data_IF_494687530747
#
_entry.id   IF_494687530747
#
_cell.length_a   1.000
_cell.length_b   1.000
_cell.length_c   1.000
_cell.angle_alpha   90.00
_cell.angle_beta   90.00
_cell.angle_gamma   90.00
#
_symmetry.space_group_name_H-M   'P 1'
#
loop_
_entity.id
_entity.type
_entity.pdbx_description
1 polymer ?
#
# COMPACT_ATOMS: atom_id res chain seq x y z
N UNK A 1 -33.02 -26.94 17.29
CA UNK A 1 -32.23 -26.36 15.80
C UNK A 1 -31.68 -24.91 16.44
N UNK A 2 -30.43 -24.84 15.62
CA UNK A 2 -29.45 -23.34 16.84
C UNK A 2 -30.24 -22.93 15.94
N UNK A 3 -30.20 -21.56 16.07
CA UNK A 3 -30.39 -20.23 15.43
C UNK A 3 -29.14 -19.79 15.03
N UNK A 4 -28.10 -19.49 13.36
CA UNK A 4 -27.19 -18.79 12.99
C UNK A 4 -27.96 -17.36 12.61
N UNK A 5 -26.95 -16.22 13.61
CA UNK A 5 -27.48 -14.87 13.35
C UNK A 5 -26.41 -14.39 12.07
N UNK A 6 -26.33 -13.65 11.05
CA UNK A 6 -25.74 -13.28 10.08
C UNK A 6 -25.59 -11.73 9.86
N UNK A 7 -24.13 -11.25 9.73
CA UNK A 7 -23.72 -9.98 9.97
C UNK A 7 -23.35 -9.31 8.86
N UNK A 8 -23.37 -7.77 8.10
CA UNK A 8 -22.28 -7.16 7.40
C UNK A 8 -22.42 -8.06 5.75
N UNK A 9 -21.53 -8.89 5.00
CA UNK A 9 -21.22 -9.29 3.98
C UNK A 9 -21.29 -10.75 3.99
N UNK A 10 -21.84 -11.20 5.52
CA UNK A 10 -21.88 -12.31 5.22
C UNK A 10 -23.69 -12.83 5.27
N UNK A 11 -24.51 -11.20 5.53
CA UNK A 11 -25.86 -10.97 5.32
C UNK A 11 -26.05 -10.77 4.28
N UNK A 12 -25.28 -9.93 3.26
CA UNK A 12 -25.25 -9.82 2.48
C UNK A 12 -25.36 -10.78 1.12
N UNK A 13 -24.51 -11.89 1.64
CA UNK A 13 -24.29 -12.99 0.85
C UNK A 13 -25.35 -13.94 0.57
N UNK A 14 -25.92 -14.09 2.27
CA UNK A 14 -26.74 -15.14 1.85
C UNK A 14 -28.29 -14.75 1.81
N UNK A 15 -28.43 -13.61 1.98
CA UNK A 15 -29.46 -13.14 1.78
C UNK A 15 -30.66 -13.04 2.77
N UNK A 16 -29.92 -12.77 4.39
CA UNK A 16 -30.93 -13.05 4.83
C UNK A 16 -30.29 -13.18 6.37
N UNK A 17 -30.73 -12.16 7.38
CA UNK A 17 -30.08 -11.76 8.52
C UNK A 17 -30.07 -13.18 9.73
N UNK A 18 -30.73 -14.09 9.62
CA UNK A 18 -30.95 -15.36 10.36
C UNK A 18 -31.39 -16.56 9.70
N UNK A 19 -31.13 -17.64 9.82
CA UNK A 19 -31.81 -18.59 9.91
C UNK A 19 -31.48 -20.01 10.86
N UNK A 20 -32.26 -21.05 10.92
CA UNK A 20 -32.35 -21.91 11.87
C UNK A 20 -31.76 -23.35 11.02
N UNK A 21 -30.56 -24.00 11.96
CA UNK A 21 -29.97 -24.95 11.93
C UNK A 21 -29.98 -26.60 12.52
N UNK A 22 -30.19 -27.65 12.05
CA UNK A 22 -30.21 -28.75 12.72
C UNK A 22 -28.95 -29.54 13.05
N UNK A 23 -27.97 -29.12 14.21
CA UNK A 23 -26.54 -29.13 14.12
C UNK A 23 -26.02 -29.02 15.96
N UNK A 24 -25.40 -30.00 15.79
CA UNK A 24 -25.35 -30.22 17.29
C UNK A 24 -23.41 -29.36 17.63
N UNK A 25 -23.21 -29.24 17.09
CA UNK A 25 -21.80 -28.01 17.07
C UNK A 25 -21.56 -27.08 15.98
N UNK A 26 -20.79 -26.33 16.69
CA UNK A 26 -20.43 -24.61 15.78
C UNK A 26 -20.09 -25.25 14.32
N UNK A 27 -18.97 -26.75 14.18
CA UNK A 27 -18.68 -26.53 13.15
C UNK A 27 -19.47 -27.15 12.01
N UNK A 28 -20.00 -28.30 12.43
CA UNK A 28 -21.34 -28.86 11.57
C UNK A 28 -22.38 -27.76 11.37
N UNK A 29 -22.66 -26.84 12.11
CA UNK A 29 -23.65 -25.69 11.52
C UNK A 29 -22.69 -24.83 10.35
N UNK A 30 -21.57 -24.64 10.51
CA UNK A 30 -21.00 -23.95 9.19
C UNK A 30 -20.82 -24.41 8.37
N UNK A 31 -20.78 -26.09 8.79
CA UNK A 31 -20.23 -26.43 6.98
C UNK A 31 -21.84 -26.83 6.50
N UNK A 32 -22.69 -27.32 7.23
CA UNK A 32 -24.47 -26.93 6.52
C UNK A 32 -24.51 -25.62 5.97
N UNK A 33 -23.85 -24.29 6.77
CA UNK A 33 -24.30 -22.59 5.92
C UNK A 33 -23.83 -22.63 4.98
N UNK A 34 -22.32 -23.34 4.72
CA UNK A 34 -21.52 -23.25 3.57
C UNK A 34 -22.03 -23.97 2.24
N UNK A 35 -22.57 -25.17 2.99
CA UNK A 35 -23.42 -25.93 1.83
C UNK A 35 -24.76 -25.53 0.97
N UNK A 36 -25.33 -24.43 2.16
CA UNK A 36 -26.40 -23.33 1.64
C UNK A 36 -26.35 -22.41 0.72
N UNK A 37 -25.15 -21.70 0.99
CA UNK A 37 -25.20 -20.51 0.51
C UNK A 37 -24.05 -20.53 -0.11
N UNK A 38 -23.43 -21.48 -0.46
CA UNK A 38 -22.34 -21.06 -1.20
C UNK A 38 -21.11 -20.65 -1.26
N UNK A 39 -19.74 -20.82 -2.23
CA UNK A 39 -18.38 -20.34 -2.29
C UNK A 39 -18.31 -19.00 -2.04
N UNK A 40 -19.12 -18.06 -1.86
CA UNK A 40 -19.31 -16.65 -1.97
C UNK A 40 -19.14 -16.89 -0.05
N UNK A 41 -20.24 -17.13 0.51
CA UNK A 41 -20.45 -17.60 1.59
C UNK A 41 -19.32 -18.17 2.51
N UNK A 42 -19.28 -18.81 1.86
CA UNK A 42 -17.85 -20.07 2.70
C UNK A 42 -16.35 -19.26 2.72
N UNK A 43 -16.03 -18.22 1.95
CA UNK A 43 -14.75 -17.62 1.86
C UNK A 43 -15.03 -16.46 2.93
N UNK A 44 -16.34 -16.10 3.44
CA UNK A 44 -16.34 -15.09 4.55
C UNK A 44 -16.48 -15.83 6.12
N UNK A 45 -16.92 -16.97 5.81
CA UNK A 45 -16.50 -17.86 6.95
C UNK A 45 -15.26 -17.58 7.71
N UNK A 46 -14.37 -17.86 6.95
CA UNK A 46 -13.05 -18.43 6.85
C UNK A 46 -12.22 -16.97 7.59
N UNK A 47 -12.67 -15.84 7.40
CA UNK A 47 -12.30 -14.92 8.17
C UNK A 47 -12.69 -14.48 9.44
N UNK A 48 -14.59 -14.94 9.44
CA UNK A 48 -15.33 -14.49 10.65
C UNK A 48 -15.13 -15.29 11.91
N UNK A 49 -15.10 -14.83 13.46
CA UNK A 49 -15.43 -15.13 14.30
C UNK A 49 -16.68 -15.87 14.91
N UNK A 50 -16.63 -16.98 15.57
CA UNK A 50 -17.65 -17.41 16.10
C UNK A 50 -18.80 -17.25 17.58
N UNK A 51 -19.54 -16.53 18.10
CA UNK A 51 -20.18 -16.77 19.60
C UNK A 51 -20.92 -17.27 19.50
N UNK A 52 -21.27 -18.06 20.51
CA UNK A 52 -22.73 -19.02 21.05
C UNK A 52 -22.79 -18.04 22.06
N UNK A 53 -24.14 -17.97 21.91
CA UNK A 53 -24.99 -16.79 23.33
C UNK A 53 -24.31 -15.76 24.11
N UNK A 54 -23.68 -14.81 22.98
CA UNK A 54 -22.36 -13.66 23.24
C UNK A 54 -21.57 -14.62 24.28
N UNK A 55 -20.81 -15.51 24.07
CA UNK A 55 -19.63 -16.02 24.23
C UNK A 55 -18.65 -16.26 23.03
N UNK A 56 -17.52 -15.95 22.92
CA UNK A 56 -16.85 -16.33 21.32
C UNK A 56 -16.44 -18.20 21.83
N UNK A 57 -17.35 -18.77 20.79
CA UNK A 57 -16.87 -20.34 20.26
C UNK A 57 -15.71 -20.74 19.54
N UNK A 58 -15.45 -22.00 20.22
CA UNK A 58 -14.37 -22.45 18.52
C UNK A 58 -15.75 -23.97 18.05
N UNK A 59 -15.03 -24.26 16.83
CA UNK A 59 -15.49 -24.78 15.60
C UNK A 59 -16.52 -26.30 16.26
N UNK A 60 -15.73 -26.73 17.64
CA UNK A 60 -15.66 -28.10 18.71
C UNK A 60 -17.00 -27.55 19.38
N UNK A 61 -17.20 -26.16 20.07
CA UNK A 61 -17.79 -26.36 20.67
C UNK A 61 -19.86 -26.96 20.33
N UNK A 62 -20.44 -27.43 21.56
CA UNK A 62 -21.40 -28.04 21.47
C UNK A 62 -22.63 -26.97 21.18
N UNK A 63 -23.61 -27.42 20.69
CA UNK A 63 -24.57 -25.79 20.84
C UNK A 63 -25.84 -26.81 20.35
N UNK A 64 -26.95 -26.21 21.40
CA UNK A 64 -28.09 -26.97 21.73
C UNK A 64 -29.19 -26.22 20.83
N UNK A 65 -30.47 -26.79 21.28
CA UNK A 65 -31.54 -25.78 19.99
C UNK A 65 -32.14 -24.84 20.47
N UNK A 66 -31.70 -24.28 21.33
CA UNK A 66 -31.97 -23.05 21.66
C UNK A 66 -30.72 -21.80 21.99
N UNK A 67 -29.72 -22.76 21.01
CA UNK A 67 -28.53 -21.58 20.96
C UNK A 67 -28.59 -20.64 20.06
N UNK A 68 -28.19 -19.39 20.18
CA UNK A 68 -27.91 -18.21 19.44
C UNK A 68 -26.42 -18.20 19.01
N UNK A 69 -26.32 -18.92 17.65
CA UNK A 69 -25.11 -18.79 16.97
C UNK A 69 -24.64 -17.35 15.84
N UNK A 70 -23.92 -16.70 16.46
CA UNK A 70 -23.82 -15.69 15.98
C UNK A 70 -22.12 -15.45 14.87
N UNK A 71 -22.37 -15.15 13.99
CA UNK A 71 -21.06 -15.03 12.90
C UNK A 71 -20.80 -14.02 12.68
N UNK A 72 -19.85 -13.45 13.55
CA UNK A 72 -19.25 -11.58 13.22
C UNK A 72 -18.28 -11.73 12.14
N UNK A 73 -17.87 -11.75 11.03
CA UNK A 73 -17.01 -10.93 10.10
C UNK A 73 -16.31 -9.60 10.57
N UNK A 74 -14.79 -9.36 10.17
CA UNK A 74 -13.94 -8.75 10.77
C UNK A 74 -15.11 -7.17 10.51
N UNK A 75 -15.12 -6.36 11.48
CA UNK A 75 -15.75 -5.53 11.53
C UNK A 75 -14.69 -4.43 10.71
N UNK A 76 -15.18 -3.70 9.74
CA UNK A 76 -14.37 -2.66 9.21
C UNK A 76 -13.27 -1.59 9.63
N UNK A 77 -13.43 -1.77 11.07
CA UNK A 77 -12.40 -1.39 11.78
C UNK A 77 -11.64 -1.48 13.24
N UNK A 78 -10.68 -2.69 13.56
CA UNK A 78 -10.41 -3.12 15.39
C UNK A 78 -9.52 -4.26 14.54
N UNK A 79 -8.10 -4.53 15.17
CA UNK A 79 -6.89 -5.11 14.38
C UNK A 79 -7.45 -6.91 14.52
N UNK A 80 -7.48 -7.27 14.46
CA UNK A 80 -7.21 -8.44 13.76
C UNK A 80 -5.47 -8.53 14.60
N UNK A 81 -5.37 -9.49 15.27
CA UNK A 81 -4.14 -9.98 15.68
C UNK A 81 -3.52 -10.67 14.47
N UNK A 82 -2.78 -9.52 13.51
CA UNK A 82 -2.20 -9.74 12.17
C UNK A 82 -0.89 -10.83 12.79
N UNK A 83 -0.96 -11.72 11.37
CA UNK A 83 0.79 -12.40 11.67
C UNK A 83 1.12 -11.59 10.71
N UNK A 84 2.64 -11.41 11.76
CA UNK A 84 3.61 -10.30 11.84
C UNK A 84 4.22 -10.38 10.60
N UNK A 85 4.47 -8.98 11.04
CA UNK A 85 4.64 -8.18 9.50
C UNK A 85 5.98 -9.19 8.93
N UNK A 86 5.94 -9.86 7.90
CA UNK A 86 7.02 -10.00 7.51
C UNK A 86 7.75 -9.26 6.35
N UNK A 87 8.57 -8.46 6.43
CA UNK A 87 9.00 -7.19 5.81
C UNK A 87 10.28 -8.14 5.40
N UNK A 88 10.17 -9.01 4.45
CA UNK A 88 11.53 -9.71 3.36
C UNK A 88 11.67 -8.99 2.42
N UNK A 89 12.69 -8.75 2.34
CA UNK A 89 13.31 -8.09 1.02
C UNK A 89 13.15 -8.77 -0.14
N UNK A 90 12.01 -8.62 -0.95
CA UNK A 90 11.98 -9.39 -2.16
C UNK A 90 12.21 -8.47 -3.11
N UNK A 91 13.26 -9.61 -4.35
CA UNK A 91 14.25 -9.44 -5.01
C UNK A 91 14.02 -8.33 -5.61
N UNK A 92 12.89 -8.07 -6.58
CA UNK A 92 12.49 -7.02 -7.49
C UNK A 92 12.76 -5.83 -6.75
N UNK A 93 12.07 -5.37 -5.37
CA UNK A 93 12.00 -4.11 -4.51
C UNK A 93 13.71 -4.09 -4.37
N UNK A 94 14.15 -4.36 -3.65
CA UNK A 94 16.01 -4.23 -3.85
C UNK A 94 16.34 -4.48 -5.08
N UNK A 95 16.44 -5.36 -6.17
CA UNK A 95 16.93 -4.71 -7.36
C UNK A 95 16.34 -3.47 -8.00
N UNK A 96 15.27 -2.65 -7.87
CA UNK A 96 14.67 -1.51 -8.29
C UNK A 96 15.60 -0.31 -7.34
N UNK A 97 16.04 -0.47 -6.12
CA UNK A 97 16.60 0.52 -5.71
C UNK A 97 18.09 0.36 -5.48
N UNK A 98 18.94 -0.72 -5.86
CA UNK A 98 19.99 -1.01 -6.51
C UNK A 98 20.03 -0.38 -8.19
N UNK A 99 19.29 -0.14 -8.76
CA UNK A 99 19.06 0.17 -10.10
C UNK A 99 19.32 1.18 -10.17
N UNK A 100 18.84 2.28 -9.14
CA UNK A 100 18.39 3.75 -8.77
C UNK A 100 20.01 4.16 -8.46
N UNK A 101 20.06 2.98 -7.50
CA UNK A 101 21.35 3.58 -7.10
C UNK A 101 23.10 3.55 -7.66
N UNK A 102 22.52 2.32 -8.92
CA UNK A 102 23.51 2.11 -10.01
C UNK A 102 23.84 3.12 -11.18
N UNK A 103 22.62 4.22 -11.27
CA UNK A 103 22.24 5.12 -11.99
C UNK A 103 22.44 6.73 -11.26
N UNK A 104 22.78 6.28 -10.07
CA UNK A 104 22.62 7.60 -9.59
C UNK A 104 23.98 8.79 -9.81
N UNK A 105 24.72 8.19 -10.37
CA UNK A 105 25.87 8.57 -10.95
C UNK A 105 26.27 8.79 -12.35
N UNK A 106 25.15 8.25 -13.09
CA UNK A 106 25.11 7.81 -14.75
C UNK A 106 24.63 9.30 -15.13
N UNK A 107 24.88 9.45 -16.52
CA UNK A 107 23.74 10.56 -17.45
C UNK A 107 22.35 11.12 -16.40
N UNK A 108 21.69 12.09 -16.53
CA UNK A 108 20.58 12.32 -15.75
C UNK A 108 19.64 11.45 -16.85
N UNK A 109 19.70 11.10 -18.28
CA UNK A 109 18.85 11.04 -19.03
C UNK A 109 18.66 9.19 -18.86
N UNK A 110 19.83 8.66 -18.51
CA UNK A 110 19.93 7.35 -17.66
C UNK A 110 18.90 7.04 -16.76
N UNK A 111 19.39 7.70 -15.55
CA UNK A 111 18.37 8.02 -14.11
C UNK A 111 17.03 7.94 -14.41
N UNK A 112 16.73 8.86 -15.80
CA UNK A 112 15.29 9.25 -16.11
C UNK A 112 14.33 7.94 -16.48
N UNK A 113 15.11 7.30 -17.31
CA UNK A 113 15.16 6.01 -17.82
C UNK A 113 14.58 4.66 -16.43
N UNK A 114 15.60 4.76 -15.67
CA UNK A 114 15.67 3.61 -14.55
C UNK A 114 14.06 4.29 -13.49
N UNK A 115 14.27 5.39 -13.59
CA UNK A 115 13.25 6.05 -12.60
C UNK A 115 11.79 5.65 -12.81
N UNK A 116 11.92 6.08 -14.33
CA UNK A 116 9.93 5.86 -14.46
C UNK A 116 10.24 4.52 -15.27
N UNK A 117 10.83 4.07 -15.52
CA UNK A 117 10.52 2.33 -15.64
C UNK A 117 10.74 1.62 -14.15
N UNK A 118 11.05 2.03 -13.04
CA UNK A 118 10.71 1.82 -11.18
C UNK A 118 9.03 2.00 -10.94
N UNK A 119 8.85 3.12 -11.48
CA UNK A 119 7.46 3.54 -11.10
C UNK A 119 6.32 2.87 -12.14
N UNK A 120 7.02 2.60 -13.15
CA UNK A 120 5.90 1.61 -14.49
C UNK A 120 5.90 0.45 -13.74
N UNK A 121 7.00 -0.30 -13.55
CA UNK A 121 6.99 -1.89 -13.05
C UNK A 121 6.19 -1.31 -11.59
N UNK A 122 6.32 -0.13 -10.73
CA UNK A 122 5.25 -0.68 -9.52
C UNK A 122 3.78 -0.17 -9.69
N UNK A 123 3.25 0.28 -10.84
CA UNK A 123 1.92 0.66 -11.56
C UNK A 123 1.63 -0.36 -12.06
N UNK A 124 2.44 -1.30 -12.68
CA UNK A 124 2.11 -2.61 -13.70
C UNK A 124 1.33 -3.73 -11.86
N UNK A 125 2.54 -3.80 -11.48
CA UNK A 125 2.16 -4.73 -10.02
C UNK A 125 0.74 -4.27 -9.23
N UNK A 126 1.18 -3.01 -8.76
CA UNK A 126 -0.26 -2.99 -8.44
C UNK A 126 -1.84 -2.99 -9.08
N UNK A 127 -1.66 -2.97 -10.93
CA UNK A 127 -2.83 -3.37 -11.19
C UNK A 127 -2.77 -4.32 -11.51
N UNK A 128 -1.90 -5.69 -11.49
CA UNK A 128 -2.06 -7.07 -11.42
C UNK A 128 -3.00 -7.23 -10.52
N UNK A 129 -2.45 -6.61 -9.28
CA UNK A 129 -2.89 -7.63 -8.09
C UNK A 129 -4.80 -6.68 -7.77
N UNK A 130 -4.72 -5.51 -8.19
CA UNK A 130 -6.10 -4.68 -7.98
C UNK A 130 -6.87 -5.39 -8.59
N UNK A 131 -6.93 -5.96 -9.82
CA UNK A 131 -7.75 -6.24 -10.77
C UNK A 131 -8.85 -7.31 -9.66
N UNK A 132 -8.11 -8.00 -8.97
CA UNK A 132 -9.02 -8.77 -7.77
C UNK A 132 -9.79 -8.45 -6.67
N UNK A 133 -9.29 -6.71 -6.80
CA UNK A 133 -10.94 -6.03 -5.74
C UNK A 133 -11.57 -5.08 -6.48
N UNK A 134 -12.86 -4.75 -5.87
CA UNK A 134 -13.59 -4.04 -6.04
C UNK A 134 -13.51 -2.80 -6.55
N UNK A 135 -12.49 -1.71 -6.51
CA UNK A 135 -11.90 -0.51 -6.60
C UNK A 135 -10.57 -0.67 -7.70
N UNK A 136 -10.77 -1.51 -8.17
CA UNK A 136 -9.92 -1.95 -9.38
C UNK A 136 -9.52 -0.76 -10.49
N UNK A 137 -8.31 -0.60 -11.01
CA UNK A 137 -8.12 1.04 -11.76
C UNK A 137 -7.97 0.66 -12.81
N UNK A 138 -7.63 1.65 -14.00
CA UNK A 138 -7.10 1.14 -15.36
C UNK A 138 -5.46 1.55 -15.15
N UNK A 139 -4.63 0.76 -15.43
CA UNK A 139 -3.15 1.08 -15.38
C UNK A 139 -3.20 2.07 -16.68
N UNK A 140 -3.43 2.23 -17.65
CA UNK A 140 -2.68 2.76 -19.08
C UNK A 140 -2.54 4.37 -18.71
N UNK A 141 -3.75 5.14 -17.62
CA UNK A 141 -3.56 6.43 -17.40
C UNK A 141 -2.28 6.69 -16.80
N UNK A 142 -2.22 5.80 -15.54
CA UNK A 142 -1.16 5.74 -15.03
C UNK A 142 0.37 6.28 -15.20
N UNK A 143 0.58 4.67 -16.25
CA UNK A 143 1.47 4.31 -17.17
C UNK A 143 2.31 5.82 -17.96
N UNK A 144 0.93 6.55 -18.70
CA UNK A 144 0.86 7.54 -19.46
C UNK A 144 1.54 8.87 -18.51
N UNK A 145 0.57 9.07 -17.39
CA UNK A 145 1.30 10.10 -16.65
C UNK A 145 2.71 10.03 -16.54
N UNK A 146 3.03 8.59 -15.59
CA UNK A 146 4.38 8.19 -15.16
C UNK A 146 5.43 8.90 -16.20
N UNK A 147 5.49 8.40 -17.55
CA UNK A 147 6.29 8.91 -18.69
C UNK A 147 5.95 10.78 -19.00
N UNK A 148 5.27 10.84 -19.15
CA UNK A 148 4.96 12.15 -19.15
C UNK A 148 5.10 13.29 -18.25
N UNK A 149 5.20 12.59 -16.82
CA UNK A 149 6.05 13.50 -15.49
C UNK A 149 7.57 13.41 -15.57
N UNK A 150 7.97 12.36 -16.32
CA UNK A 150 9.18 12.04 -16.22
C UNK A 150 10.10 12.77 -17.28
N UNK A 151 9.21 12.81 -18.32
CA UNK A 151 10.00 13.09 -19.86
C UNK A 151 9.95 14.87 -19.11
N UNK A 152 8.80 15.03 -18.53
CA UNK A 152 8.34 16.40 -18.32
C UNK A 152 9.67 17.32 -17.68
N UNK A 153 9.36 15.94 -16.28
CA UNK A 153 10.14 16.71 -15.27
C UNK A 153 11.70 16.80 -15.33
N UNK A 154 12.63 15.61 -16.92
CA UNK A 154 13.35 16.44 -17.15
C UNK A 154 14.04 17.20 -17.93
N UNK A 155 13.67 17.53 -19.14
CA UNK A 155 13.20 18.66 -19.76
C UNK A 155 12.84 20.20 -19.35
N UNK A 156 12.04 20.03 -18.39
CA UNK A 156 11.31 21.61 -17.94
C UNK A 156 11.49 21.51 -16.41
N UNK A 157 12.13 20.56 -15.77
CA UNK A 157 12.27 20.58 -14.20
C UNK A 157 10.60 20.77 -13.79
N UNK A 158 10.33 21.38 -12.61
CA UNK A 158 9.64 21.66 -12.02
C UNK A 158 7.81 22.25 -12.83
N UNK A 159 8.18 22.55 -14.16
CA UNK A 159 7.37 23.19 -15.06
C UNK A 159 6.72 21.47 -15.65
N UNK A 160 7.95 20.98 -15.93
CA UNK A 160 7.77 19.86 -16.46
C UNK A 160 6.79 19.01 -15.99
N UNK A 161 7.36 18.51 -14.64
CA UNK A 161 6.43 18.45 -13.69
C UNK A 161 5.27 18.30 -13.66
N UNK A 162 4.54 19.37 -13.46
CA UNK A 162 3.57 20.31 -13.05
C UNK A 162 2.65 19.68 -14.45
N UNK A 163 3.13 20.07 -15.50
CA UNK A 163 3.18 19.61 -16.73
C UNK A 163 2.44 18.16 -17.04
N UNK A 164 3.69 17.61 -16.81
CA UNK A 164 3.26 15.90 -16.81
C UNK A 164 2.42 15.25 -16.10
N UNK A 165 1.68 16.39 -15.11
CA UNK A 165 1.06 15.54 -13.91
C UNK A 165 -0.28 16.10 -14.54
N UNK A 166 -0.38 17.12 -14.80
CA UNK A 166 -1.91 17.60 -15.45
C UNK A 166 -2.05 16.21 -16.69
N UNK A 167 -1.15 15.86 -17.62
CA UNK A 167 -1.47 15.40 -18.22
C UNK A 167 -1.87 13.63 -18.09
N UNK A 168 -0.96 13.05 -16.79
CA UNK A 168 -2.10 12.39 -16.28
C UNK A 168 -3.35 12.42 -15.73
N UNK A 169 -3.42 13.51 -14.90
CA UNK A 169 -5.23 13.46 -14.81
C UNK A 169 -5.95 13.76 -15.68
N UNK A 170 -5.48 14.37 -16.53
CA UNK A 170 -6.44 14.69 -18.21
C UNK A 170 -6.76 13.24 -18.93
N UNK A 171 -6.17 12.20 -19.05
CA UNK A 171 -5.82 10.95 -19.38
C UNK A 171 -6.77 10.02 -18.64
N UNK A 172 -6.67 10.41 -17.11
CA UNK A 172 -7.24 9.40 -16.36
C UNK A 172 -8.86 9.73 -15.99
N UNK A 173 -9.26 10.76 -16.24
CA UNK A 173 -10.77 11.74 -16.09
C UNK A 173 -11.16 11.85 -17.58
N UNK A 174 -9.79 11.61 -18.84
CA UNK A 174 -10.56 11.43 -19.82
C UNK A 174 -10.88 10.03 -20.51
N UNK A 175 -10.13 8.60 -19.50
CA UNK A 175 -10.16 7.62 -19.95
C UNK A 175 -12.02 7.19 -20.39
N UNK A 176 -12.76 6.85 -19.04
CA UNK A 176 -14.06 6.46 -19.47
C UNK A 176 -15.09 7.00 -20.95
N UNK A 177 -14.17 8.12 -21.44
CA UNK A 177 -15.14 8.54 -22.86
C UNK A 177 -14.90 7.10 -23.86
N UNK A 178 -13.68 6.84 -23.92
CA UNK A 178 -12.73 5.94 -24.67
C UNK A 178 -13.57 4.58 -24.56
N UNK A 179 -13.14 3.93 -23.00
CA UNK A 179 -13.54 2.46 -22.51
C UNK A 179 -15.16 2.96 -21.83
N UNK A 180 -15.95 2.06 -22.22
CA UNK A 180 -17.25 1.83 -21.51
C UNK A 180 -17.11 1.21 -20.28
N UNK A 181 -16.12 0.39 -19.94
CA UNK A 181 -16.06 -0.85 -19.06
C UNK A 181 -15.71 0.27 -17.42
N UNK A 182 -14.90 1.28 -17.81
CA UNK A 182 -14.74 2.44 -17.37
C UNK A 182 -15.41 3.32 -16.53
N UNK A 183 -16.55 3.55 -17.03
CA UNK A 183 -17.49 4.88 -16.76
C UNK A 183 -18.01 4.65 -15.06
N UNK A 184 -17.49 3.95 -14.03
CA UNK A 184 -17.68 3.70 -12.66
C UNK A 184 -17.07 5.13 -12.25
N UNK A 185 -17.45 5.68 -11.01
CA UNK A 185 -16.88 7.16 -10.42
C UNK A 185 -15.99 6.30 -9.70
N UNK A 186 -16.39 5.05 -8.78
CA UNK A 186 -15.16 4.72 -8.07
C UNK A 186 -13.61 4.22 -9.24
N UNK A 187 -13.82 3.51 -10.01
CA UNK A 187 -13.12 3.10 -10.76
C UNK A 187 -12.26 4.42 -11.29
N UNK A 188 -12.62 5.40 -11.80
CA UNK A 188 -12.35 6.83 -12.30
C UNK A 188 -11.29 7.49 -11.36
N UNK A 189 -11.64 7.64 -10.20
CA UNK A 189 -11.65 7.86 -9.09
C UNK A 189 -10.10 7.58 -8.80
N UNK A 190 -9.78 6.14 -8.61
CA UNK A 190 -9.00 5.12 -8.28
C UNK A 190 -7.84 5.05 -9.27
N UNK A 191 -8.26 5.40 -10.80
CA UNK A 191 -7.36 5.78 -11.99
C UNK A 191 -6.20 6.66 -11.27
N UNK A 192 -7.13 8.29 -11.20
CA UNK A 192 -6.63 9.34 -11.14
C UNK A 192 -5.74 9.49 -10.20
N UNK A 193 -6.58 8.88 -8.68
CA UNK A 193 -5.07 8.97 -7.69
C UNK A 193 -3.83 7.88 -8.13
N UNK A 194 -4.11 6.98 -8.91
CA UNK A 194 -2.71 6.15 -9.07
C UNK A 194 -2.19 7.03 -9.98
N UNK A 195 -2.90 7.77 -10.99
CA UNK A 195 -1.93 8.51 -12.03
C UNK A 195 -1.42 9.68 -11.79
N UNK A 196 -1.59 10.75 -10.41
CA UNK A 196 -1.58 11.77 -9.78
C UNK A 196 -0.16 10.94 -8.98
N UNK A 197 -0.37 9.92 -8.29
CA UNK A 197 0.52 9.13 -7.22
C UNK A 197 1.95 8.56 -8.09
N UNK A 198 1.88 8.15 -8.92
CA UNK A 198 2.87 7.89 -10.27
C UNK A 198 3.43 8.48 -10.92
N UNK A 199 2.67 9.60 -11.35
CA UNK A 199 3.37 11.07 -12.01
C UNK A 199 4.10 11.65 -10.74
N UNK A 200 3.81 11.77 -9.84
CA UNK A 200 4.53 12.59 -8.35
C UNK A 200 5.85 11.64 -8.26
N UNK A 201 5.82 10.40 -8.27
CA UNK A 201 6.83 9.48 -7.75
C UNK A 201 7.52 9.79 -8.62
N UNK A 202 7.79 9.38 -9.96
CA UNK A 202 8.80 9.37 -10.91
C UNK A 202 9.07 11.22 -11.21
N UNK A 203 8.34 11.91 -11.46
CA UNK A 203 9.20 13.42 -11.24
C UNK A 203 10.00 13.69 -9.55
N UNK A 204 9.48 13.05 -9.12
CA UNK A 204 10.10 13.59 -7.63
C UNK A 204 11.14 12.77 -7.72
N UNK A 205 11.22 11.91 -8.00
CA UNK A 205 12.83 11.02 -8.30
C UNK A 205 13.76 12.22 -9.04
N UNK A 206 13.19 12.70 -10.34
CA UNK A 206 14.16 13.22 -11.53
C UNK A 206 14.51 14.36 -11.32
N UNK A 207 13.66 15.31 -10.03
CA UNK A 207 13.68 16.64 -9.78
C UNK A 207 14.98 16.51 -8.49
N UNK A 208 14.81 15.17 -7.85
CA UNK A 208 15.80 15.02 -7.01
C UNK A 208 17.51 15.19 -7.29
N UNK A 209 17.46 14.08 -8.94
CA UNK A 209 18.58 14.13 -9.65
C UNK A 209 19.42 15.00 -10.06
N UNK A 210 18.19 16.06 -10.43
CA UNK A 210 18.28 17.39 -11.38
C UNK A 210 18.87 18.80 -10.04
N UNK A 211 18.88 17.77 -8.60
CA UNK A 211 19.04 19.08 -7.51
C UNK A 211 20.72 18.41 -7.43
N UNK A 212 20.73 16.66 -7.66
CA UNK A 212 22.35 16.46 -7.63
C UNK A 212 22.75 14.88 -7.11
N UNK A 213 23.11 14.27 -7.74
CA UNK A 213 23.60 12.57 -7.56
C UNK A 213 23.85 12.52 -5.84
N UNK A 214 24.23 13.60 -5.02
CA UNK A 214 24.17 13.19 -3.71
C UNK A 214 22.76 13.69 -3.03
N UNK A 215 21.72 14.00 -3.89
CA UNK A 215 20.65 14.23 -3.24
C UNK A 215 19.88 12.57 -3.46
N UNK A 216 20.03 12.18 -4.39
CA UNK A 216 19.31 10.89 -4.77
C UNK A 216 20.15 9.73 -3.97
N UNK A 217 21.49 9.77 -3.97
CA UNK A 217 22.20 9.28 -2.92
C UNK A 217 22.04 8.90 -1.05
N UNK A 218 21.42 10.76 -0.49
CA UNK A 218 20.98 10.68 0.45
C UNK A 218 19.26 9.95 0.86
N UNK A 219 18.38 10.26 -0.10
CA UNK A 219 17.19 10.07 -0.49
C UNK A 219 17.11 8.33 -0.85
N UNK A 220 18.04 7.11 -1.20
CA UNK A 220 18.25 5.72 -0.93
C UNK A 220 18.51 5.26 0.17
N UNK A 221 19.38 5.99 0.62
CA UNK A 221 19.86 6.12 2.18
C UNK A 221 19.27 6.12 3.01
N UNK A 222 18.12 7.08 2.71
CA UNK A 222 17.01 7.18 4.07
C UNK A 222 15.98 6.35 3.63
N UNK A 223 15.42 5.97 2.64
CA UNK A 223 14.57 5.17 2.12
C UNK A 223 15.16 3.60 2.43
N UNK A 224 16.12 3.52 2.72
CA UNK A 224 16.80 1.87 3.15
C UNK A 224 16.83 1.91 4.26
N UNK A 225 17.10 2.73 5.27
CA UNK A 225 17.22 2.38 6.11
C UNK A 225 15.25 2.63 6.74
N UNK A 226 14.42 3.86 6.29
CA UNK A 226 13.36 3.44 6.84
C UNK A 226 12.79 2.34 6.62
N UNK A 227 12.81 1.66 5.42
CA UNK A 227 12.31 0.35 5.19
C UNK A 227 13.03 -0.92 6.36
N UNK A 228 14.42 -0.78 6.76
CA UNK A 228 15.29 -1.82 7.46
C UNK A 228 14.87 -1.47 9.06
N UNK A 229 14.71 -0.34 9.69
CA UNK A 229 13.64 0.53 10.33
C UNK A 229 12.36 -0.62 10.59
N UNK A 230 11.16 -0.77 10.02
CA UNK A 230 10.51 -0.74 9.88
C UNK A 230 10.10 -2.29 10.15
N UNK A 231 11.18 -3.07 9.72
CA UNK A 231 11.75 -4.58 8.88
C UNK A 231 11.90 -5.08 10.20
N UNK A 232 12.86 -4.33 11.27
CA UNK A 232 13.34 -3.93 13.18
C UNK A 232 12.36 -4.29 13.72
N UNK A 233 11.75 -3.62 13.18
CA UNK A 233 10.39 -3.31 14.87
C UNK A 233 9.04 -4.31 14.32
N UNK A 234 9.17 -4.34 13.20
CA UNK A 234 7.92 -5.43 12.87
C UNK A 234 8.81 -6.93 13.29
N UNK A 235 9.87 -7.21 13.15
CA UNK A 235 10.99 -8.47 13.43
C UNK A 235 10.37 -8.82 15.39
N UNK A 236 11.34 -7.30 15.62
CA UNK A 236 11.62 -7.25 16.98
C UNK A 236 10.65 -6.60 18.10
N UNK A 237 10.15 -5.73 17.93
CA UNK A 237 9.19 -4.82 18.28
C UNK A 237 7.66 -5.53 19.31
N UNK A 238 7.90 -6.67 19.43
CA UNK A 238 6.95 -7.79 19.89
C UNK A 238 7.77 -7.11 21.54
N UNK A 239 8.81 -7.56 21.46
CA UNK A 239 9.72 -7.48 23.20
C UNK A 239 9.64 -5.92 23.16
N UNK A 240 9.89 -4.68 22.45
CA UNK A 240 9.72 -3.59 23.09
C UNK A 240 8.56 -3.09 22.64
N UNK A 241 7.64 -2.83 23.94
CA UNK A 241 6.20 -2.52 24.30
C UNK A 241 5.53 -1.13 23.41
N UNK A 242 6.82 -0.87 22.82
CA UNK A 242 6.25 0.99 22.23
C UNK A 242 6.73 1.07 20.83
N UNK A 243 7.60 0.11 20.22
CA UNK A 243 8.28 0.59 18.47
C UNK A 243 7.41 -0.19 17.57
N UNK A 244 6.81 0.42 17.01
CA UNK A 244 5.35 -0.51 15.46
C UNK A 244 6.57 -0.02 14.29
N UNK A 245 6.43 -1.09 13.48
CA UNK A 245 6.90 -0.75 12.09
C UNK A 245 6.76 1.19 11.59
N UNK A 246 5.76 1.57 11.64
CA UNK A 246 5.92 3.12 11.69
C UNK A 246 6.98 3.96 12.64
N UNK A 247 6.93 3.71 13.63
CA UNK A 247 7.96 4.10 14.66
C UNK A 247 9.46 3.44 14.26
N UNK A 248 9.56 2.74 13.61
CA UNK A 248 10.88 1.94 12.79
C UNK A 248 11.04 2.44 11.74
N UNK A 249 10.16 2.88 10.59
CA UNK A 249 10.53 3.78 9.70
C UNK A 249 10.79 5.06 10.13
N UNK A 250 10.62 5.72 10.88
CA UNK A 250 10.59 7.73 10.93
C UNK A 250 11.98 7.34 12.05
N UNK A 251 12.27 6.32 12.55
CA UNK A 251 13.59 6.30 13.65
C UNK A 251 14.43 5.98 12.37
N UNK A 252 14.21 4.75 11.39
CA UNK A 252 15.57 4.84 10.35
C UNK A 252 15.87 5.65 9.35
N UNK A 253 14.78 6.75 9.27
CA UNK A 253 14.87 7.44 8.36
C UNK A 253 15.54 8.73 8.73
N UNK A 254 15.29 8.93 10.16
CA UNK A 254 15.66 10.17 11.03
C UNK A 254 17.14 10.00 11.12
N UNK A 255 17.45 8.62 11.13
CA UNK A 255 19.01 8.48 11.75
C UNK A 255 19.94 9.02 10.08
N UNK A 256 18.85 8.37 9.02
CA UNK A 256 19.56 8.69 8.10
C UNK A 256 19.43 9.93 7.21
N UNK A 257 18.68 10.47 7.83
CA UNK A 257 18.88 12.07 7.46
C UNK A 257 19.38 13.00 8.25
N UNK A 258 19.88 12.56 9.29
CA UNK A 258 21.28 12.93 10.42
C UNK A 258 22.76 13.19 9.20
N UNK A 259 22.65 11.42 9.05
CA UNK A 259 24.01 11.12 8.39
C UNK A 259 24.04 11.65 7.46
N UNK A 260 23.10 11.58 6.27
CA UNK A 260 23.01 12.53 5.20
C UNK A 260 23.43 13.97 5.23
N UNK A 261 22.91 14.67 5.86
CA UNK A 261 22.94 16.22 6.55
C UNK A 261 24.43 16.41 7.52
N UNK A 262 25.09 14.88 7.34
CA UNK A 262 26.34 15.73 7.96
C UNK A 262 27.70 15.00 7.07
N UNK A 263 27.30 14.44 6.35
CA UNK A 263 28.28 13.50 5.09
C UNK A 263 28.34 13.89 3.55
N UNK A 264 26.82 14.70 3.26
CA UNK A 264 26.40 15.26 2.00
C UNK A 264 26.45 17.10 1.44
N UNK A 265 27.51 17.02 1.17
CA UNK A 265 28.07 18.36 0.99
C UNK A 265 26.98 19.51 1.04
N UNK A 266 26.18 18.88 -0.04
CA UNK A 266 25.16 19.96 -1.09
C UNK A 266 23.49 19.05 0.53
N UNK A 267 23.40 19.50 1.41
CA UNK A 267 22.55 18.95 2.72
C UNK A 267 23.43 19.54 3.65
N UNK A 268 22.22 20.20 4.44
CA UNK A 268 22.64 20.81 6.04
C UNK A 268 21.88 19.62 6.54
N UNK A 269 22.36 19.85 7.64
CA UNK A 269 21.78 19.23 8.67
C UNK A 269 20.29 19.34 8.71
N UNK A 270 19.99 20.30 8.76
CA UNK A 270 18.16 20.38 8.83
C UNK A 270 17.73 19.96 7.39
N UNK A 271 17.80 20.26 6.42
CA UNK A 271 17.14 19.72 5.59
C UNK A 271 17.50 18.32 5.27
N UNK A 272 18.47 17.54 5.94
CA UNK A 272 18.69 16.29 6.17
C UNK A 272 17.52 15.39 6.76
N UNK A 273 17.49 16.25 8.30
CA UNK A 273 16.51 15.50 9.21
C UNK A 273 14.63 15.94 8.44
N UNK A 274 14.16 16.99 8.26
CA UNK A 274 12.97 17.37 7.22
C UNK A 274 12.86 16.23 6.39
N UNK A 275 13.86 16.41 5.44
CA UNK A 275 14.38 15.15 4.24
C UNK A 275 13.77 14.02 5.02
N UNK A 276 13.94 13.23 6.08
CA UNK A 276 14.37 11.99 6.75
C UNK A 276 12.60 11.56 7.28
N UNK A 277 12.35 12.74 7.69
CA UNK A 277 10.46 13.03 8.34
C UNK A 277 9.70 13.02 7.22
N UNK A 278 10.29 13.67 6.33
CA UNK A 278 9.58 13.54 5.10
C UNK A 278 9.06 12.23 4.32
N UNK A 279 10.05 11.64 4.11
CA UNK A 279 10.54 10.18 3.79
C UNK A 279 9.50 9.60 4.23
N UNK A 280 9.81 9.11 5.95
CA UNK A 280 9.15 8.63 6.94
C UNK A 280 7.57 8.67 6.52
N UNK A 281 7.24 9.62 6.55
CA UNK A 281 5.87 10.06 6.21
C UNK A 281 5.16 9.14 4.76
N UNK A 282 6.22 9.72 3.47
CA UNK A 282 5.92 9.12 2.33
C UNK A 282 6.12 7.73 2.62
N UNK A 283 6.90 6.83 3.32
CA UNK A 283 6.59 5.51 3.62
C UNK A 283 5.66 4.95 4.17
N UNK A 284 5.39 5.43 5.21
CA UNK A 284 3.82 5.19 5.52
C UNK A 284 2.79 5.51 5.30
N UNK A 285 2.66 6.56 4.65
CA UNK A 285 1.57 6.96 3.52
C UNK A 285 1.74 6.31 2.48
N UNK A 286 2.73 5.77 1.40
CA UNK A 286 3.07 4.99 0.31
C UNK A 286 2.43 3.68 0.72
N UNK A 287 3.17 2.75 1.87
CA UNK A 287 2.36 1.43 2.39
C UNK A 287 0.45 1.57 2.61
N UNK A 288 0.18 2.50 3.16
CA UNK A 288 -1.59 2.55 3.54
C UNK A 288 -1.73 2.78 1.98
N UNK A 289 -1.16 3.59 1.20
CA UNK A 289 -2.52 3.76 0.01
C UNK A 289 -2.24 1.82 -0.91
N UNK A 290 -0.77 1.95 -0.44
CA UNK A 290 -0.52 0.32 -1.46
C UNK A 290 -1.50 -0.89 -1.18
N UNK A 291 -1.69 -1.05 0.36
CA UNK A 291 -2.47 -2.11 0.79
C UNK A 291 -3.94 -1.54 0.56
N UNK A 292 -4.49 -0.33 0.49
CA UNK A 292 -6.03 0.66 -0.27
C UNK A 292 -5.83 0.05 -1.53
N UNK A 293 -4.76 0.07 -2.16
CA UNK A 293 -4.97 -0.59 -3.38
C UNK A 293 -5.12 -1.73 -4.31
N UNK A 294 -4.16 -2.60 -3.32
CA UNK A 294 -4.05 -4.11 -3.50
C UNK A 294 -4.82 -4.92 -2.82
N UNK A 295 -5.44 -4.32 -1.55
CA UNK A 295 -6.68 -5.28 -0.92
C UNK A 295 -7.97 -4.71 -0.89
N UNK A 296 -7.81 -3.19 -1.21
CA UNK A 296 -9.70 -2.46 -0.75
C UNK A 296 -9.27 -2.03 0.77
N UNK A 297 -8.41 -2.40 1.31
CA UNK A 297 -8.48 -2.38 2.90
C UNK A 297 -7.28 -1.64 3.48
N UNK A 298 -6.96 -0.59 4.66
CA UNK A 298 -6.05 -0.03 5.10
C UNK A 298 -5.42 -0.69 5.95
N UNK A 299 -4.35 -1.77 5.78
CA UNK A 299 -3.23 -2.68 6.48
C UNK A 299 -1.86 -2.20 7.06
N UNK A 300 -2.32 -1.81 8.55
CA UNK A 300 -0.66 -1.28 8.51
C UNK A 300 0.11 -2.53 9.26
N UNK A 301 -0.15 -4.06 9.33
CA UNK A 301 0.31 -5.44 10.23
C UNK A 301 -0.04 -6.45 9.11
N UNK A 302 -0.27 -5.98 7.70
CA UNK A 302 0.15 -7.29 6.94
C UNK A 302 0.83 -7.07 6.02
N UNK A 303 1.29 -8.12 5.22
CA UNK A 303 1.64 -8.02 3.99
C UNK A 303 0.73 -7.69 2.73
N UNK A 304 0.71 -6.22 2.05
CA UNK A 304 0.18 -6.72 1.23
C UNK A 304 0.25 -7.28 -0.07
N UNK A 305 -0.17 -7.82 -0.80
CA UNK A 305 0.00 -8.69 -1.93
C UNK A 305 0.48 -8.14 -3.41
N UNK A 306 1.69 -8.45 -3.80
CA UNK A 306 2.09 -8.39 -4.76
C UNK A 306 3.44 -8.25 -4.98
N UNK A 307 4.31 -8.71 -5.96
CA UNK A 307 5.64 -8.23 -5.75
C UNK A 307 6.61 -7.07 -5.85
N UNK A 308 5.82 -6.18 -5.74
CA UNK A 308 6.64 -5.03 -5.60
C UNK A 308 6.02 -3.93 -4.19
N UNK A 309 4.92 -4.80 -3.45
CA UNK A 309 4.64 -4.04 -2.24
C UNK A 309 5.38 -3.55 -1.20
N UNK A 310 6.29 -4.27 -1.32
CA UNK A 310 7.60 -3.55 -0.49
C UNK A 310 8.17 -2.03 -0.99
N UNK A 311 7.97 -2.28 -2.18
CA UNK A 311 8.43 -0.58 -2.95
C UNK A 311 7.25 0.74 -2.51
N UNK A 312 5.88 -0.35 -2.61
CA UNK A 312 5.41 0.67 -2.45
C UNK A 312 5.21 2.36 -0.90
N UNK A 313 6.18 2.02 -0.08
CA UNK A 313 6.45 3.10 0.64
C UNK A 313 6.96 4.01 -0.10
N UNK A 314 8.11 3.70 -1.16
CA UNK A 314 9.14 4.60 -1.67
C UNK A 314 8.38 5.75 -3.10
N UNK A 315 7.20 4.80 -3.18
CA UNK A 315 6.80 6.04 -4.38
C UNK A 315 6.10 7.08 -3.81
N UNK A 316 5.66 7.27 -2.25
CA UNK A 316 5.38 8.56 -1.80
C UNK A 316 6.97 9.26 -1.34
N UNK A 317 7.31 8.25 -0.83
CA UNK A 317 8.44 8.88 0.04
C UNK A 317 9.72 9.69 -1.04
N UNK A 318 9.76 9.32 -2.06
CA UNK A 318 10.43 10.27 -3.34
C UNK A 318 10.03 11.86 -3.26
N UNK A 319 8.89 11.64 -3.83
CA UNK A 319 8.05 13.29 -3.76
C UNK A 319 8.14 14.10 -2.44
N UNK A 320 7.82 13.31 -1.41
CA UNK A 320 7.76 13.95 0.02
C UNK A 320 9.25 14.59 0.44
N UNK A 321 10.07 13.43 -0.10
CA UNK A 321 11.68 14.23 0.25
C UNK A 321 12.27 14.73 -0.34
N UNK A 322 11.57 15.06 -1.80
CA UNK A 322 12.29 16.02 -2.92
C UNK A 322 11.41 17.75 -2.08
N UNK A 323 10.08 17.63 -2.18
CA UNK A 323 9.56 18.72 -1.63
C UNK A 323 10.20 19.30 -0.34
N UNK A 324 10.23 18.62 0.93
CA UNK A 324 10.99 19.05 1.73
C UNK A 324 12.86 19.44 1.57
N UNK A 325 13.16 19.29 0.70
CA UNK A 325 14.70 19.65 0.01
C UNK A 325 13.97 20.89 -1.02
N UNK A 326 13.44 20.93 -1.41
CA UNK A 326 12.85 22.51 -2.22
C UNK A 326 12.14 23.33 -1.73
N UNK A 327 11.48 23.04 -0.52
CA UNK A 327 11.13 24.37 0.41
C UNK A 327 12.29 24.56 1.58
N UNK A 328 13.43 23.75 2.21
CA UNK A 328 13.83 24.37 3.62
C UNK A 328 15.54 23.52 2.94
N UNK A 329 15.88 23.76 1.98
CA UNK A 329 17.14 23.35 1.49
C UNK A 329 17.94 24.18 0.80
#
# INVERSE_FOLDING_TARGET
MATLRLFANLRESAGTDSVTFDASTVGDLLTQASDRFGPQFSSGITAARVWVNGAQAEKATPIGESDEVALIPPVSGGAVSAPALNVSPNLLSVTLVISLLAVAWADASWFAIVAAGAVIAWVWDVSATSSQTADAFVAYPALIGTVAAATGAYAWGFSGFAGGMAIGIMVSVSWPIFDKASRDFRRTAATTLVSVVASAASAGLILLRLLGSYAVVAFLLVIVFALVGAWVAGAYGAQIQSVDANVGALLGALGAGLIAGMVVSELDIAAGLLGGVAAAAGVIAGRALGSMLRTGSVLHTENAPGTLALFDGAILAGPFFWLALWLFG
#
